data_IF_605722868967
#
_entry.id   IF_605722868967
#
_cell.length_a   1.000
_cell.length_b   1.000
_cell.length_c   1.000
_cell.angle_alpha   90.00
_cell.angle_beta   90.00
_cell.angle_gamma   90.00
#
_symmetry.space_group_name_H-M   'P 1'
#
loop_
_entity.id
_entity.type
_entity.pdbx_description
1 polymer ?
#
# COMPACT_ATOMS: atom_id res chain seq x y z
N UNK A 1 3.28 72.18 3.52
CA UNK A 1 3.52 73.72 2.90
C UNK A 1 2.97 73.43 1.62
N UNK A 2 1.96 74.60 1.40
CA UNK A 2 1.96 74.84 0.21
C UNK A 2 1.08 73.84 -1.00
N UNK A 3 -0.44 74.34 -0.99
CA UNK A 3 -1.21 74.74 -2.14
C UNK A 3 -1.45 73.61 -3.66
N UNK A 4 -2.45 73.58 -3.91
CA UNK A 4 -3.93 74.13 -3.53
C UNK A 4 -4.51 74.03 -5.30
N UNK A 5 -5.64 73.28 -5.20
CA UNK A 5 -6.69 73.63 -6.17
C UNK A 5 -7.13 73.92 -7.47
N UNK A 6 -7.72 72.77 -8.38
CA UNK A 6 -9.33 73.18 -8.62
C UNK A 6 -9.36 73.96 -10.16
N UNK A 7 -10.20 73.77 -10.79
CA UNK A 7 -12.00 72.58 -10.39
C UNK A 7 -11.83 72.21 -12.44
N UNK A 8 -13.14 71.46 -12.64
CA UNK A 8 -14.47 71.28 -12.95
C UNK A 8 -14.57 70.47 -14.43
N UNK A 9 -15.21 69.38 -14.65
CA UNK A 9 -16.26 69.59 -15.44
C UNK A 9 -16.57 68.47 -16.55
N UNK A 10 -16.46 67.13 -16.70
CA UNK A 10 -17.78 66.78 -17.52
C UNK A 10 -18.53 67.28 -18.50
N UNK A 11 -19.12 66.40 -19.65
CA UNK A 11 -19.73 65.62 -19.74
C UNK A 11 -19.70 64.12 -21.20
N UNK A 12 -19.95 62.99 -20.70
CA UNK A 12 -20.58 61.46 -21.28
C UNK A 12 -20.65 61.29 -22.93
N UNK A 13 -20.18 60.17 -23.44
CA UNK A 13 -20.69 59.09 -24.56
C UNK A 13 -21.11 59.81 -25.80
N UNK A 14 -21.67 58.81 -26.89
CA UNK A 14 -21.19 57.15 -27.44
C UNK A 14 -20.02 56.68 -28.26
N UNK A 15 -19.52 55.94 -28.83
CA UNK A 15 -19.47 55.05 -29.92
C UNK A 15 -20.28 53.85 -30.38
N UNK A 16 -20.88 53.96 -31.50
CA UNK A 16 -21.01 53.27 -32.45
C UNK A 16 -20.19 52.65 -33.67
N UNK A 17 -20.37 51.46 -33.54
CA UNK A 17 -19.61 51.27 -35.04
C UNK A 17 -20.39 50.22 -35.54
N UNK A 18 -20.71 49.90 -36.98
CA UNK A 18 -22.03 49.19 -37.67
C UNK A 18 -21.26 47.70 -38.48
N UNK A 19 -22.03 47.37 -38.44
CA UNK A 19 -21.95 46.10 -39.39
C UNK A 19 -21.50 46.56 -40.75
N UNK A 20 -20.45 45.51 -42.08
CA UNK A 20 -20.60 46.10 -43.27
C UNK A 20 -20.64 44.43 -44.16
N UNK A 21 -21.91 43.57 -44.60
CA UNK A 21 -21.69 42.59 -44.90
C UNK A 21 -22.12 43.15 -46.68
N UNK A 22 -21.21 42.09 -47.43
CA UNK A 22 -21.18 42.02 -49.00
C UNK A 22 -21.30 40.31 -49.42
N UNK A 23 -22.51 40.44 -49.99
CA UNK A 23 -23.30 39.31 -51.05
C UNK A 23 -23.08 38.95 -52.02
N UNK A 24 -23.61 37.62 -53.06
CA UNK A 24 -23.85 37.21 -53.59
C UNK A 24 -22.78 36.59 -54.90
N UNK A 25 -22.83 35.62 -55.28
CA UNK A 25 -24.11 35.40 -56.08
C UNK A 25 -23.98 33.25 -56.51
N UNK A 26 -25.02 32.78 -56.26
CA UNK A 26 -25.33 31.32 -56.80
C UNK A 26 -25.48 31.09 -57.83
N UNK A 27 -25.57 29.78 -58.57
CA UNK A 27 -26.32 29.27 -59.04
C UNK A 27 -26.81 27.54 -58.60
N UNK A 28 -28.05 26.96 -58.30
CA UNK A 28 -28.64 25.88 -58.07
C UNK A 28 -28.36 25.31 -59.14
N UNK A 29 -28.52 23.63 -59.42
CA UNK A 29 -29.76 22.50 -58.40
C UNK A 29 -29.30 21.41 -59.11
N UNK A 30 -29.06 20.72 -57.97
CA UNK A 30 -30.16 18.77 -58.48
C UNK A 30 -29.61 18.02 -57.30
N UNK A 31 -30.75 17.15 -56.90
CA UNK A 31 -31.18 16.58 -56.01
C UNK A 31 -30.32 15.23 -56.27
N UNK A 32 -29.44 14.55 -54.93
CA UNK A 32 -29.63 12.83 -55.62
C UNK A 32 -29.51 12.47 -53.75
N UNK A 33 -30.76 12.04 -53.50
CA UNK A 33 -31.50 11.08 -52.47
C UNK A 33 -30.06 9.76 -52.38
N UNK A 34 -29.74 9.86 -51.10
CA UNK A 34 -29.27 8.55 -50.63
C UNK A 34 -29.85 8.58 -49.06
N UNK A 35 -30.50 7.50 -49.02
CA UNK A 35 -31.26 7.05 -47.62
C UNK A 35 -30.03 6.44 -47.05
N UNK A 36 -29.55 6.94 -45.67
CA UNK A 36 -28.80 5.92 -44.61
C UNK A 36 -29.63 5.51 -43.96
N UNK A 37 -29.81 4.30 -44.27
CA UNK A 37 -30.53 3.26 -42.68
C UNK A 37 -30.15 3.41 -41.74
N UNK A 38 -30.94 3.67 -41.29
CA UNK A 38 -30.48 3.46 -39.31
C UNK A 38 -30.97 1.78 -39.16
N UNK A 39 -29.63 1.09 -38.90
CA UNK A 39 -29.15 0.08 -38.44
C UNK A 39 -28.61 -0.26 -36.80
N UNK A 40 -30.04 0.07 -35.98
CA UNK A 40 -30.25 -0.40 -35.16
C UNK A 40 -29.66 -1.74 -34.39
N UNK A 41 -28.68 -1.66 -33.79
CA UNK A 41 -27.65 -3.16 -33.01
C UNK A 41 -28.98 -3.41 -31.99
N UNK A 42 -29.13 -4.57 -31.57
CA UNK A 42 -29.64 -5.03 -30.53
C UNK A 42 -28.21 -5.61 -29.33
N UNK A 43 -28.42 -4.86 -28.16
CA UNK A 43 -27.98 -5.54 -26.96
C UNK A 43 -27.87 -7.26 -27.00
N UNK A 44 -26.79 -8.13 -26.59
CA UNK A 44 -27.36 -9.30 -25.84
C UNK A 44 -27.58 -9.33 -24.83
N UNK A 45 -28.62 -9.78 -24.43
CA UNK A 45 -29.50 -9.93 -22.89
C UNK A 45 -28.50 -11.46 -22.67
N UNK A 46 -27.24 -11.06 -21.49
CA UNK A 46 -27.16 -12.52 -21.34
C UNK A 46 -27.80 -12.82 -19.49
N UNK A 47 -28.94 -13.76 -19.80
CA UNK A 47 -29.76 -14.42 -18.29
C UNK A 47 -28.49 -14.61 -17.44
N UNK A 48 -28.20 -14.34 -16.03
CA UNK A 48 -27.95 -14.57 -14.67
C UNK A 48 -29.14 -15.50 -14.31
N UNK A 49 -28.56 -17.04 -13.49
CA UNK A 49 -29.58 -17.38 -12.93
C UNK A 49 -29.53 -17.72 -11.75
N UNK A 50 -30.46 -16.82 -11.11
CA UNK A 50 -31.14 -16.54 -9.34
C UNK A 50 -30.97 -18.10 -9.10
N UNK A 51 -29.78 -18.09 -7.99
CA UNK A 51 -30.40 -19.08 -7.05
C UNK A 51 -30.28 -18.61 -5.24
N UNK A 52 -31.47 -18.60 -4.61
CA UNK A 52 -31.57 -18.36 -3.47
C UNK A 52 -30.80 -18.76 -2.77
N UNK A 53 -29.69 -17.75 -1.48
CA UNK A 53 -28.86 -18.11 -0.21
C UNK A 53 -30.41 -18.37 0.35
N UNK A 54 -30.99 -19.04 1.41
CA UNK A 54 -31.29 -19.21 2.66
C UNK A 54 -30.48 -18.90 3.48
N UNK A 55 -30.52 -17.95 4.41
CA UNK A 55 -30.22 -17.48 5.51
C UNK A 55 -31.03 -18.37 6.83
N UNK A 56 -30.14 -19.45 7.36
CA UNK A 56 -30.70 -20.29 8.63
C UNK A 56 -29.63 -19.60 9.87
N UNK A 57 -30.56 -18.97 10.69
CA UNK A 57 -30.34 -18.48 11.97
C UNK A 57 -29.89 -19.41 12.50
N UNK A 58 -29.26 -20.16 12.93
CA UNK A 58 -28.41 -21.11 14.64
C UNK A 58 -28.44 -20.74 15.71
N UNK A 59 -29.87 -20.52 16.34
CA UNK A 59 -29.56 -20.25 17.93
C UNK A 59 -29.04 -21.32 18.83
N UNK A 60 -27.78 -21.08 19.91
CA UNK A 60 -27.09 -21.65 20.60
C UNK A 60 -27.48 -20.81 21.52
N UNK A 61 -28.30 -21.37 22.61
CA UNK A 61 -28.58 -20.90 23.90
C UNK A 61 -27.40 -21.99 24.48
N UNK A 62 -26.95 -21.32 26.31
CA UNK A 62 -26.21 -21.84 27.04
C UNK A 62 -25.62 -23.63 27.24
N UNK A 63 -24.39 -23.08 27.54
CA UNK A 63 -24.69 -23.82 29.15
C UNK A 63 -23.25 -22.76 29.39
N UNK A 64 -23.41 -21.83 30.96
CA UNK A 64 -22.84 -21.99 32.21
C UNK A 64 -21.58 -22.78 32.09
N UNK A 65 -20.80 -22.15 33.42
CA UNK A 65 -21.07 -21.35 34.76
C UNK A 65 -19.39 -21.15 35.14
N UNK A 66 -19.37 -20.29 35.59
CA UNK A 66 -18.16 -20.31 36.85
C UNK A 66 -17.10 -18.91 36.72
N UNK A 67 -17.52 -17.95 37.24
CA UNK A 67 -16.94 -16.63 38.06
C UNK A 67 -15.98 -16.88 38.97
N UNK A 68 -15.03 -17.01 39.76
CA UNK A 68 -14.44 -16.69 40.70
C UNK A 68 -13.18 -15.45 40.45
N UNK A 69 -13.60 -14.22 40.67
CA UNK A 69 -13.06 -13.13 41.33
C UNK A 69 -12.23 -13.52 42.17
N UNK A 70 -11.07 -13.17 42.34
CA UNK A 70 -10.43 -12.88 43.86
C UNK A 70 -9.10 -12.05 43.96
N UNK A 71 -8.73 -10.84 44.95
CA UNK A 71 -7.77 -9.92 45.09
C UNK A 71 -6.87 -9.50 45.05
N UNK A 72 -5.68 -8.62 45.14
CA UNK A 72 -4.96 -8.05 45.15
C UNK A 72 -4.96 -8.00 46.34
N UNK A 73 -3.57 -8.61 46.91
CA UNK A 73 -2.90 -7.95 48.41
C UNK A 73 -1.21 -8.21 48.45
N UNK A 74 -0.77 -6.72 48.41
CA UNK A 74 0.33 -6.61 48.75
C UNK A 74 0.92 -7.21 50.74
N UNK A 75 1.87 -7.36 50.99
CA UNK A 75 2.68 -6.44 52.28
C UNK A 75 4.17 -7.01 51.88
N UNK A 76 5.00 -5.97 52.28
CA UNK A 76 5.91 -5.12 53.19
C UNK A 76 6.94 -6.23 52.96
N UNK A 77 8.55 -5.56 52.97
CA UNK A 77 9.72 -6.37 53.17
C UNK A 77 10.26 -5.87 54.96
N UNK A 78 10.85 -7.48 55.35
CA UNK A 78 11.93 -7.23 56.11
C UNK A 78 12.90 -8.28 55.82
N UNK A 79 14.06 -7.95 56.97
CA UNK A 79 15.10 -8.21 56.30
C UNK A 79 15.32 -9.48 57.34
N UNK A 80 16.89 -9.93 56.37
CA UNK A 80 18.16 -10.44 56.81
C UNK A 80 18.09 -11.97 57.30
N UNK A 81 19.71 -12.33 56.85
CA UNK A 81 19.94 -13.76 57.73
C UNK A 81 19.90 -14.81 58.30
N UNK A 82 20.77 -15.85 57.25
CA UNK A 82 20.70 -17.36 57.49
C UNK A 82 21.60 -18.12 56.44
N UNK A 83 22.65 -18.15 56.29
CA UNK A 83 23.66 -19.12 55.81
C UNK A 83 23.55 -20.34 56.52
N UNK A 84 22.79 -21.60 55.52
CA UNK A 84 23.28 -22.78 55.76
C UNK A 84 23.47 -23.80 54.19
N UNK A 85 24.74 -24.02 54.47
CA UNK A 85 25.20 -25.08 53.14
C UNK A 85 24.65 -26.25 53.50
N UNK A 86 23.77 -27.28 52.27
CA UNK A 86 23.35 -28.27 52.03
C UNK A 86 23.47 -28.80 50.71
N UNK A 87 25.08 -29.72 50.93
CA UNK A 87 25.69 -30.08 49.55
C UNK A 87 24.52 -31.01 49.13
N UNK A 88 23.69 -30.95 48.21
CA UNK A 88 22.72 -31.90 47.19
C UNK A 88 22.84 -32.13 46.16
N UNK A 89 24.16 -33.10 45.71
CA UNK A 89 24.86 -33.97 44.58
C UNK A 89 23.28 -33.88 43.79
N UNK A 90 23.18 -33.63 43.36
CA UNK A 90 22.14 -33.31 41.74
C UNK A 90 22.93 -34.62 40.97
N UNK A 91 22.25 -35.82 40.46
CA UNK A 91 22.68 -36.29 39.48
C UNK A 91 22.40 -35.84 37.90
N UNK A 92 23.49 -35.31 37.19
CA UNK A 92 22.71 -34.51 36.16
C UNK A 92 22.59 -35.51 35.11
N UNK A 93 21.23 -36.07 34.64
CA UNK A 93 20.61 -36.41 33.68
C UNK A 93 20.81 -35.74 32.28
N UNK A 94 22.21 -35.85 31.82
CA UNK A 94 22.00 -35.52 30.54
C UNK A 94 21.31 -35.89 29.71
N UNK A 95 20.41 -35.41 29.46
CA UNK A 95 19.10 -35.26 27.87
C UNK A 95 20.25 -35.96 27.01
N UNK A 96 20.09 -36.11 26.41
CA UNK A 96 20.65 -36.67 24.83
C UNK A 96 20.09 -35.01 23.71
N UNK A 97 21.27 -34.78 23.08
CA UNK A 97 20.80 -33.43 22.41
C UNK A 97 20.54 -33.87 21.57
N UNK A 98 18.90 -33.80 20.52
CA UNK A 98 19.05 -34.52 19.63
C UNK A 98 19.67 -33.61 18.88
N UNK A 99 19.78 -34.49 17.48
CA UNK A 99 20.64 -34.12 16.30
C UNK A 99 19.81 -33.39 15.89
N UNK A 100 20.18 -32.08 15.01
CA UNK A 100 18.86 -31.00 14.38
C UNK A 100 18.53 -32.26 13.80
N UNK A 101 16.99 -31.99 12.92
CA UNK A 101 16.67 -32.41 11.97
C UNK A 101 16.53 -32.15 10.47
N UNK A 102 15.85 -32.89 9.20
CA UNK A 102 16.46 -32.13 8.13
C UNK A 102 15.58 -31.02 7.95
N UNK A 103 14.67 -30.71 8.32
CA UNK A 103 13.46 -30.03 8.58
C UNK A 103 14.29 -28.98 9.37
N UNK A 104 15.01 -28.84 10.74
CA UNK A 104 15.67 -28.12 11.58
C UNK A 104 16.51 -27.11 10.30
N UNK A 105 17.61 -28.19 9.52
CA UNK A 105 18.54 -27.40 8.67
C UNK A 105 18.09 -26.99 8.19
N UNK A 106 16.69 -27.04 7.27
CA UNK A 106 16.12 -26.31 6.14
C UNK A 106 15.48 -24.69 6.90
N UNK A 107 15.07 -24.42 7.86
CA UNK A 107 14.99 -23.76 8.16
C UNK A 107 15.73 -22.54 8.80
N UNK A 108 17.38 -23.27 9.05
CA UNK A 108 18.06 -22.77 9.70
C UNK A 108 18.93 -22.34 8.41
N UNK A 109 18.59 -22.74 7.25
CA UNK A 109 19.38 -22.37 6.00
C UNK A 109 18.29 -21.30 5.40
N UNK A 110 17.42 -21.15 5.83
CA UNK A 110 16.08 -19.99 4.95
C UNK A 110 16.21 -18.59 6.04
N UNK A 111 16.80 -19.14 7.84
CA UNK A 111 17.12 -18.02 8.55
C UNK A 111 18.29 -17.47 7.89
N UNK A 112 19.05 -17.62 8.35
CA UNK A 112 20.83 -17.13 7.84
C UNK A 112 20.46 -16.55 6.17
N UNK A 113 19.47 -16.88 5.10
CA UNK A 113 20.00 -16.64 3.99
C UNK A 113 18.80 -14.98 4.19
N UNK A 114 17.63 -15.49 5.01
CA UNK A 114 16.96 -14.04 5.00
C UNK A 114 17.61 -12.93 5.74
N UNK A 115 18.28 -13.12 6.89
CA UNK A 115 18.91 -12.32 7.58
C UNK A 115 20.07 -11.52 6.70
N UNK A 116 20.94 -12.16 6.26
CA UNK A 116 22.03 -11.70 5.22
C UNK A 116 20.86 -11.03 4.05
N UNK A 117 20.37 -11.22 3.48
CA UNK A 117 19.55 -10.88 2.39
C UNK A 117 19.11 -8.95 2.32
N UNK A 118 19.79 -8.45 1.56
CA UNK A 118 19.94 -6.83 1.47
C UNK A 118 18.44 -6.66 1.16
N UNK A 119 17.80 -5.71 1.28
CA UNK A 119 16.38 -5.52 1.47
C UNK A 119 16.46 -3.56 1.27
N UNK A 120 15.67 -2.85 1.23
CA UNK A 120 15.12 -1.48 1.52
C UNK A 120 15.41 -1.07 2.67
N UNK A 121 15.90 0.22 3.02
CA UNK A 121 16.17 0.86 4.32
C UNK A 121 14.94 0.95 4.44
N UNK A 122 14.18 0.17 5.94
CA UNK A 122 12.74 0.34 6.28
C UNK A 122 11.86 2.06 6.16
N UNK A 123 12.46 3.14 6.48
CA UNK A 123 11.80 4.41 5.69
C UNK A 123 11.65 4.23 3.63
N UNK A 124 12.59 3.88 3.38
CA UNK A 124 12.65 3.34 2.14
C UNK A 124 11.74 2.76 1.63
N UNK A 125 11.04 1.57 1.98
CA UNK A 125 10.32 0.83 2.03
C UNK A 125 8.65 1.78 2.06
N UNK A 126 8.75 2.02 3.27
CA UNK A 126 7.51 2.57 3.52
C UNK A 126 7.04 3.84 2.59
N UNK A 127 8.11 4.51 2.48
CA UNK A 127 8.14 5.78 1.19
C UNK A 127 7.59 4.90 0.22
N UNK A 128 7.87 3.76 -0.55
CA UNK A 128 7.71 3.16 -1.71
C UNK A 128 6.36 2.30 -1.51
N UNK A 129 6.04 1.75 -0.01
CA UNK A 129 4.86 0.94 -0.52
C UNK A 129 3.67 2.03 -0.11
N UNK A 130 4.17 2.81 0.29
CA UNK A 130 2.22 4.57 0.12
C UNK A 130 2.85 4.91 -1.07
N UNK A 131 3.33 5.13 -1.95
CA UNK A 131 3.66 5.93 -2.95
C UNK A 131 2.74 4.83 -3.87
N UNK A 132 3.18 3.50 -4.03
CA UNK A 132 2.54 2.55 -4.75
C UNK A 132 0.87 1.84 -4.10
N UNK A 133 0.74 2.19 -3.22
CA UNK A 133 -0.78 2.07 -2.77
C UNK A 133 -1.59 2.83 -3.19
N UNK A 134 -3.08 2.72 -3.12
CA UNK A 134 -4.08 3.58 -3.55
C UNK A 134 -5.19 3.99 -2.76
N UNK A 135 -5.25 2.45 -2.12
CA UNK A 135 -6.30 2.72 -0.69
C UNK A 135 -6.09 2.30 0.37
N UNK A 136 -6.50 2.41 1.23
CA UNK A 136 -6.59 2.75 2.80
C UNK A 136 -7.24 2.53 3.52
N UNK A 137 -7.14 2.36 4.98
CA UNK A 137 -8.33 2.87 6.12
C UNK A 137 -8.11 4.00 6.63
N UNK A 138 -8.91 5.07 6.59
CA UNK A 138 -8.74 6.08 7.21
C UNK A 138 -9.73 6.21 8.38
N UNK A 139 -8.83 6.50 9.61
CA UNK A 139 -9.01 6.65 11.13
C UNK A 139 -9.55 7.76 11.03
N UNK A 140 -10.62 8.46 11.59
CA UNK A 140 -11.16 9.95 12.47
C UNK A 140 -11.76 10.22 13.35
N UNK A 141 -12.10 11.51 13.95
CA UNK A 141 -12.56 11.67 15.81
C UNK A 141 -13.99 11.74 14.97
N UNK A 142 -14.71 10.81 15.43
CA UNK A 142 -16.35 11.12 15.18
C UNK A 142 -17.08 12.15 15.79
N UNK A 143 -17.85 13.03 15.09
CA UNK A 143 -18.67 13.83 15.49
C UNK A 143 -19.78 13.25 16.02
N UNK A 144 -20.21 12.38 15.56
CA UNK A 144 -21.69 11.89 15.73
C UNK A 144 -21.39 11.35 17.07
N UNK A 145 -20.42 10.01 17.23
CA UNK A 145 -20.13 9.63 18.03
C UNK A 145 -19.00 9.99 18.85
N UNK A 146 -19.49 11.30 19.88
CA UNK A 146 -18.16 11.71 20.53
C UNK A 146 -17.53 10.25 21.64
N UNK A 147 -16.00 10.81 21.54
CA UNK A 147 -15.47 9.75 22.05
C UNK A 147 -14.83 8.55 21.46
N UNK A 148 -15.24 8.21 20.19
CA UNK A 148 -15.07 7.26 19.43
C UNK A 148 -14.58 7.58 18.49
N UNK A 149 -13.48 6.59 17.61
CA UNK A 149 -12.82 6.81 16.54
C UNK A 149 -13.70 6.15 15.26
N UNK A 150 -13.82 6.83 13.66
CA UNK A 150 -14.32 6.47 12.86
C UNK A 150 -13.19 5.66 12.00
N UNK A 151 -13.61 4.46 11.45
CA UNK A 151 -12.64 3.82 10.55
C UNK A 151 -13.60 3.90 9.15
N UNK A 152 -12.99 4.67 7.91
CA UNK A 152 -13.26 4.61 6.37
C UNK A 152 -12.46 4.18 5.43
N UNK A 153 -13.00 3.62 4.80
CA UNK A 153 -12.41 3.29 3.36
C UNK A 153 -12.32 4.37 2.26
N UNK A 154 -10.86 4.62 1.96
CA UNK A 154 -10.52 5.48 0.76
C UNK A 154 -9.48 5.30 -0.09
N UNK A 155 -9.75 6.26 -0.96
CA UNK A 155 -8.92 6.27 -2.30
C UNK A 155 -8.45 7.31 -1.82
N UNK A 156 -6.67 6.97 -2.02
CA UNK A 156 -6.03 7.98 -2.02
C UNK A 156 -4.73 7.96 -3.16
N UNK A 157 -3.61 9.21 -3.33
CA UNK A 157 -2.26 8.89 -4.19
C UNK A 157 -1.27 10.06 -3.37
N UNK A 158 -0.10 9.12 -3.32
CA UNK A 158 0.76 9.77 -2.63
C UNK A 158 1.00 11.08 -3.56
N UNK A 159 1.56 12.45 -2.62
CA UNK A 159 2.04 13.68 -3.95
C UNK A 159 3.42 13.33 -3.53
N UNK A 160 4.28 14.19 -3.99
CA UNK A 160 5.92 14.31 -4.57
C UNK A 160 6.35 14.38 -2.59
N UNK A 161 5.76 14.87 -2.09
CA UNK A 161 6.54 14.96 -0.67
C UNK A 161 5.81 13.46 0.27
N UNK A 162 5.14 13.05 0.11
CA UNK A 162 4.86 11.39 0.57
C UNK A 162 3.35 11.69 1.21
N UNK A 163 3.08 12.98 1.17
CA UNK A 163 1.74 13.51 2.04
C UNK A 163 0.82 12.44 0.80
N UNK A 164 -0.28 12.25 1.62
CA UNK A 164 -1.78 11.71 1.14
C UNK A 164 -1.96 12.67 0.68
N UNK A 165 -2.86 12.87 -0.85
CA UNK A 165 -4.08 13.44 -1.16
C UNK A 165 -5.43 12.03 -1.52
N UNK A 166 -6.25 13.06 -0.72
CA UNK A 166 -7.94 12.28 -0.46
C UNK A 166 -8.72 12.94 -1.66
N UNK A 167 -9.13 12.90 -2.08
CA UNK A 167 -10.97 13.36 -2.65
C UNK A 167 -12.04 12.98 -2.04
N UNK A 168 -12.42 14.11 -1.34
CA UNK A 168 -13.61 13.54 -0.30
C UNK A 168 -14.86 14.61 -0.79
N UNK A 169 -15.67 13.70 -0.54
CA UNK A 169 -17.56 14.28 -0.92
C UNK A 169 -17.50 14.79 0.18
N UNK A 170 -18.38 16.86 0.28
CA UNK A 170 -19.06 17.37 1.52
C UNK A 170 -19.89 16.15 2.20
N UNK A 171 -20.17 15.27 1.50
CA UNK A 171 -21.49 14.80 2.39
C UNK A 171 -20.88 13.31 2.73
N UNK A 172 -19.61 12.85 2.69
CA UNK A 172 -19.03 11.35 3.57
C UNK A 172 -18.71 12.22 5.03
N UNK A 173 -18.97 10.87 5.79
CA UNK A 173 -18.92 11.07 7.04
C UNK A 173 -17.32 10.98 7.24
N UNK A 174 -16.46 10.93 6.97
CA UNK A 174 -15.05 11.20 7.14
C UNK A 174 -14.66 12.98 7.08
N UNK A 175 -15.38 13.17 5.93
CA UNK A 175 -15.36 14.56 5.15
C UNK A 175 -15.94 15.74 6.85
N UNK A 176 -16.87 15.58 7.19
CA UNK A 176 -17.59 16.04 8.60
C UNK A 176 -16.52 15.71 9.66
N UNK A 177 -16.07 14.67 9.94
CA UNK A 177 -15.14 14.52 10.93
C UNK A 177 -14.08 15.68 10.84
N UNK A 178 -13.17 15.03 9.72
CA UNK A 178 -12.09 15.81 9.54
C UNK A 178 -12.23 17.78 9.82
N UNK A 179 -13.24 17.98 9.09
CA UNK A 179 -13.64 19.42 9.24
C UNK A 179 -13.88 19.60 10.75
N UNK A 180 -14.08 18.94 11.73
CA UNK A 180 -13.92 19.36 13.00
C UNK A 180 -13.16 19.35 13.97
N UNK A 181 -12.43 17.68 13.35
CA UNK A 181 -10.95 17.68 14.01
C UNK A 181 -9.84 17.03 12.59
N UNK A 182 -8.65 17.88 12.05
CA UNK A 182 -7.97 17.44 11.57
C UNK A 182 -7.04 16.49 11.77
N UNK A 183 -7.34 15.63 12.54
CA UNK A 183 -6.50 14.84 13.17
C UNK A 183 -6.84 13.50 12.85
N UNK A 184 -6.05 12.58 11.95
CA UNK A 184 -6.38 11.17 11.76
C UNK A 184 -4.88 10.16 11.17
N UNK A 185 -5.14 9.01 11.25
CA UNK A 185 -4.23 8.00 10.78
C UNK A 185 -4.72 7.64 9.41
N UNK A 186 -4.36 7.60 8.72
CA UNK A 186 -4.71 6.77 7.17
C UNK A 186 -3.33 5.22 7.58
N UNK A 187 -4.24 4.07 7.91
CA UNK A 187 -3.14 2.88 7.59
C UNK A 187 -3.54 1.79 6.07
N UNK A 188 -2.41 1.45 5.48
CA UNK A 188 -2.07 0.98 4.46
C UNK A 188 -1.40 -0.38 4.85
N UNK A 189 -1.93 -1.59 3.72
CA UNK A 189 -1.31 -2.54 4.20
C UNK A 189 -1.08 -3.15 2.64
N UNK A 190 0.39 -4.03 2.49
CA UNK A 190 0.95 -4.27 1.32
C UNK A 190 0.05 -5.14 0.66
N UNK A 191 -0.16 -5.81 1.52
CA UNK A 191 -1.38 -7.22 0.97
C UNK A 191 -2.43 -7.21 1.97
N UNK A 192 -3.23 -6.92 1.67
CA UNK A 192 -4.61 -6.74 2.94
C UNK A 192 -5.04 -8.43 3.63
N UNK A 193 -4.80 -9.49 2.77
CA UNK A 193 -5.29 -10.66 2.88
C UNK A 193 -3.79 -11.38 3.87
N UNK A 194 -2.74 -10.46 3.67
CA UNK A 194 -1.52 -10.89 4.65
C UNK A 194 -1.18 -10.85 5.55
N UNK A 195 -1.75 -11.26 6.94
CA UNK A 195 -1.03 -10.76 8.11
C UNK A 195 0.01 -10.33 8.59
N UNK A 196 1.50 -11.42 7.68
CA UNK A 196 2.44 -11.10 7.76
C UNK A 196 3.24 -10.11 7.10
N UNK A 197 3.00 -9.30 6.12
CA UNK A 197 3.19 -8.40 5.62
C UNK A 197 3.45 -7.33 6.10
N UNK A 198 3.87 -6.41 5.32
CA UNK A 198 4.25 -5.09 6.18
C UNK A 198 2.58 -3.97 6.30
N UNK A 199 2.49 -3.67 7.31
CA UNK A 199 1.82 -2.44 7.68
C UNK A 199 1.91 -1.47 7.47
N UNK A 200 1.73 0.14 7.58
CA UNK A 200 2.33 1.45 7.36
C UNK A 200 0.78 1.83 8.04
N UNK A 201 1.03 2.67 8.92
CA UNK A 201 0.13 3.54 9.20
C UNK A 201 0.68 5.14 9.67
N UNK A 202 -0.15 6.07 8.49
CA UNK A 202 0.35 7.39 9.02
C UNK A 202 -0.32 8.18 9.28
N UNK A 203 0.11 8.72 10.59
CA UNK A 203 -0.30 9.58 11.47
C UNK A 203 0.00 11.19 11.17
N UNK A 204 -1.06 12.18 11.03
CA UNK A 204 -0.87 12.88 10.39
C UNK A 204 -2.47 14.03 10.62
N UNK A 205 -2.37 15.59 10.05
CA UNK A 205 -3.36 16.32 10.07
C UNK A 205 -3.59 16.25 8.47
N UNK A 206 -5.00 16.93 8.19
CA UNK A 206 -5.64 16.70 7.15
C UNK A 206 -5.66 18.01 6.76
N UNK A 207 -5.02 18.93 5.88
CA UNK A 207 -5.45 20.24 5.61
C UNK A 207 -6.40 19.94 4.16
N UNK A 208 -7.05 21.47 4.08
CA UNK A 208 -7.59 21.90 2.78
C UNK A 208 -6.61 22.44 1.99
N UNK A 209 -6.42 22.34 1.06
CA UNK A 209 -5.97 22.69 -0.08
C UNK A 209 -5.87 23.64 -0.35
N UNK A 210 -5.17 25.07 -1.00
CA UNK A 210 -5.73 26.44 -1.53
C UNK A 210 -6.07 26.47 -2.72
N UNK A 211 -6.39 26.89 -3.69
CA UNK A 211 -7.55 27.23 -4.60
C UNK A 211 -6.37 27.16 -6.00
N UNK A 212 -5.13 27.26 -5.60
CA UNK A 212 -3.92 27.72 -7.01
C UNK A 212 -3.51 26.04 -7.02
N UNK A 213 -3.63 25.11 -5.50
CA UNK A 213 -2.60 24.10 -6.15
C UNK A 213 -3.50 23.07 -6.04
N UNK A 214 -4.90 23.22 -6.50
CA UNK A 214 -6.01 21.73 -6.51
C UNK A 214 -5.42 21.54 -7.98
N UNK A 215 -5.08 21.87 -8.95
CA UNK A 215 -5.08 21.34 -10.34
C UNK A 215 -3.44 20.57 -10.15
N UNK A 216 -2.70 20.84 -9.77
CA UNK A 216 -1.40 20.08 -9.42
C UNK A 216 -1.92 18.42 -9.18
N UNK A 217 -2.56 18.62 -7.36
CA UNK A 217 -2.89 17.80 -6.50
C UNK A 217 -3.99 16.90 -7.95
N UNK A 218 -5.11 17.54 -8.58
CA UNK A 218 -6.02 16.73 -8.88
C UNK A 218 -4.88 15.98 -10.37
N UNK A 219 -4.16 16.87 -11.09
CA UNK A 219 -3.17 15.85 -11.55
C UNK A 219 -2.49 14.60 -11.07
N UNK A 220 -2.01 14.89 -10.07
CA UNK A 220 -1.35 13.92 -9.13
C UNK A 220 -2.50 12.55 -8.60
N UNK A 221 -3.34 13.16 -8.38
CA UNK A 221 -4.31 12.22 -7.94
C UNK A 221 -4.98 11.08 -9.43
N UNK A 222 -5.53 12.12 -10.11
CA UNK A 222 -5.76 10.87 -11.73
C UNK A 222 -4.45 10.47 -12.02
N UNK A 223 -3.27 10.28 -12.21
CA UNK A 223 -1.94 9.66 -12.01
C UNK A 223 -2.71 8.29 -11.65
N UNK A 224 -2.96 8.46 -10.84
CA UNK A 224 -2.91 6.66 -10.03
C UNK A 224 -4.57 6.80 -9.95
N UNK A 225 -5.60 7.65 -9.89
CA UNK A 225 -6.68 6.96 -10.25
C UNK A 225 -7.54 7.50 -11.90
N UNK A 226 -6.91 7.09 -12.76
CA UNK A 226 -7.48 7.83 -14.29
C UNK A 226 -8.92 7.63 -13.90
N UNK A 227 -9.79 6.88 -13.75
CA UNK A 227 -11.19 6.96 -14.06
C UNK A 227 -12.34 7.72 -12.93
N UNK A 228 -11.20 8.33 -12.46
CA UNK A 228 -12.34 9.35 -10.83
C UNK A 228 -12.43 10.41 -11.90
N UNK A 229 -13.56 10.70 -12.22
CA UNK A 229 -14.36 11.73 -12.87
C UNK A 229 -14.87 12.60 -12.21
N UNK A 230 -15.53 12.02 -11.14
CA UNK A 230 -16.17 12.34 -10.10
C UNK A 230 -15.47 13.13 -9.14
N UNK A 231 -14.31 13.63 -9.09
CA UNK A 231 -13.45 14.75 -8.24
C UNK A 231 -13.78 16.10 -8.97
N UNK A 232 -14.32 16.27 -10.15
CA UNK A 232 -14.59 17.38 -10.18
C UNK A 232 -16.09 18.44 -10.00
N UNK A 233 -16.84 17.10 -9.33
CA UNK A 233 -17.96 17.66 -8.61
C UNK A 233 -17.92 18.34 -7.74
N UNK A 234 -19.01 19.71 -7.82
CA UNK A 234 -19.09 20.69 -6.32
C UNK A 234 -19.22 20.03 -4.97
N UNK A 235 -19.54 19.11 -4.73
CA UNK A 235 -19.12 18.53 -3.34
C UNK A 235 -17.95 17.85 -3.21
N UNK A 236 -17.25 17.78 -4.21
CA UNK A 236 -15.54 17.01 -3.93
C UNK A 236 -14.54 18.22 -3.99
N UNK A 237 -13.63 17.52 -2.75
CA UNK A 237 -12.68 18.67 -2.52
C UNK A 237 -11.16 17.42 -1.82
N UNK A 238 -10.22 18.03 -2.50
CA UNK A 238 -8.85 17.59 -1.92
C UNK A 238 -8.43 17.79 -0.63
N UNK A 239 -7.96 16.85 0.21
CA UNK A 239 -7.69 17.43 1.38
C UNK A 239 -5.72 16.31 0.92
N UNK A 240 -5.28 17.30 1.81
CA UNK A 240 -3.66 16.54 1.72
C UNK A 240 -3.47 16.15 3.42
N UNK A 241 -3.20 14.75 4.00
CA UNK A 241 -2.85 14.27 4.91
C UNK A 241 -1.28 14.87 4.87
N UNK A 242 -0.96 15.94 5.92
CA UNK A 242 0.15 16.40 6.41
C UNK A 242 0.87 15.30 7.35
N UNK A 243 1.82 14.47 6.66
CA UNK A 243 2.38 13.30 7.57
C UNK A 243 3.27 14.00 9.02
N UNK A 244 2.99 13.45 10.29
CA UNK A 244 3.51 13.82 11.35
C UNK A 244 4.66 12.62 12.27
N UNK A 245 4.36 11.37 11.85
CA UNK A 245 4.64 10.40 12.04
C UNK A 245 4.12 8.83 11.57
N UNK A 246 5.20 8.22 10.73
CA UNK A 246 5.20 6.98 9.98
C UNK A 246 5.67 6.09 11.03
N UNK A 247 4.20 4.64 11.39
CA UNK A 247 4.62 3.57 11.70
C UNK A 247 4.49 2.59 11.64
N UNK A 248 5.53 1.59 11.22
CA UNK A 248 5.26 0.19 10.79
C UNK A 248 5.49 -0.73 11.54
N UNK A 249 4.42 -1.94 11.13
CA UNK A 249 4.52 -3.27 11.27
C UNK A 249 5.10 -4.70 10.50
N UNK A 250 5.83 -5.07 10.26
CA UNK A 250 5.79 -6.28 9.96
C UNK A 250 6.36 -7.89 9.96
N UNK A 251 5.96 -8.55 9.59
CA UNK A 251 6.25 -10.13 10.16
C UNK A 251 5.25 -9.97 11.12
N UNK A 252 4.14 -9.82 11.48
CA UNK A 252 2.98 -10.12 12.62
C UNK A 252 3.01 -11.67 12.49
N UNK A 253 2.86 -12.02 14.08
CA UNK A 253 3.02 -13.73 14.17
C UNK A 253 3.66 -14.44 13.35
N UNK A 254 4.91 -14.00 13.45
CA UNK A 254 6.37 -14.63 12.55
C UNK A 254 7.55 -14.70 13.51
N UNK A 255 8.67 -15.75 13.16
CA UNK A 255 9.70 -15.27 13.97
C UNK A 255 11.06 -14.19 13.61
N UNK A 256 10.26 -13.06 12.52
CA UNK A 256 10.70 -11.95 11.73
C UNK A 256 9.61 -10.60 12.37
N UNK A 257 9.60 -10.18 13.42
CA UNK A 257 8.62 -9.32 13.50
C UNK A 257 9.40 -7.99 13.57
N UNK A 258 9.18 -7.43 12.91
CA UNK A 258 9.96 -5.79 12.54
C UNK A 258 8.72 -4.33 12.85
N UNK A 259 8.86 -3.69 13.70
CA UNK A 259 8.51 -2.82 13.79
C UNK A 259 9.38 -1.53 14.32
N UNK A 260 8.90 0.25 13.98
CA UNK A 260 9.77 1.36 14.26
C UNK A 260 8.67 2.28 13.74
N UNK A 261 9.47 3.43 13.81
CA UNK A 261 8.66 4.85 14.01
C UNK A 261 9.57 5.27 12.96
N UNK A 262 8.67 6.67 11.66
CA UNK A 262 9.86 7.89 11.47
C UNK A 262 9.24 8.61 11.64
N UNK A 263 9.98 9.95 11.95
CA UNK A 263 9.58 11.60 12.21
C UNK A 263 9.41 12.07 10.45
N UNK A 264 8.28 13.09 10.28
CA UNK A 264 8.34 13.19 8.98
C UNK A 264 9.09 13.91 8.46
N UNK A 265 10.06 14.12 8.76
CA UNK A 265 11.02 14.70 8.11
C UNK A 265 11.92 13.35 7.35
N UNK A 266 12.36 12.22 8.01
CA UNK A 266 13.04 11.35 7.40
C UNK A 266 11.86 10.75 6.19
N UNK A 267 10.68 10.36 6.52
CA UNK A 267 9.68 10.32 5.56
C UNK A 267 9.50 10.84 3.94
N UNK A 268 9.91 12.24 4.68
CA UNK A 268 9.62 13.47 3.04
C UNK A 268 11.00 13.12 2.81
N UNK A 269 12.09 12.64 2.98
CA UNK A 269 13.71 12.23 2.49
C UNK A 269 13.56 11.66 1.86
N UNK A 270 13.31 10.51 2.61
CA UNK A 270 13.27 9.47 1.77
C UNK A 270 12.83 9.18 0.86
N UNK A 271 13.31 8.74 -0.77
CA UNK A 271 12.82 8.23 -1.75
C UNK A 271 12.17 6.66 -2.33
N UNK A 272 11.14 7.66 -3.20
CA UNK A 272 10.57 5.86 -3.90
C UNK A 272 11.77 5.26 -4.85
N UNK A 273 11.87 3.85 -4.45
CA UNK A 273 12.82 3.16 -5.03
C UNK A 273 11.95 3.53 -6.57
N UNK A 274 12.87 3.27 -7.28
CA UNK A 274 12.42 3.92 -8.72
C UNK A 274 11.99 2.19 -9.33
N UNK A 275 13.04 1.18 -9.55
CA UNK A 275 12.48 0.16 -9.82
C UNK A 275 10.99 -0.78 -9.27
N UNK A 276 10.67 0.07 -8.00
CA UNK A 276 9.08 -0.76 -7.44
C UNK A 276 7.95 -0.66 -8.65
N UNK A 277 8.16 0.63 -9.41
CA UNK A 277 7.10 0.81 -10.35
C UNK A 277 6.69 -0.14 -11.50
N UNK A 278 8.07 -1.14 -12.00
CA UNK A 278 7.73 -2.21 -12.98
C UNK A 278 7.29 -3.41 -12.15
N UNK A 279 7.31 -3.60 -10.70
CA UNK A 279 6.78 -4.66 -10.02
C UNK A 279 5.39 -5.49 -10.67
N UNK A 280 4.41 -5.03 -11.16
CA UNK A 280 3.43 -5.77 -11.39
C UNK A 280 3.79 -6.14 -12.96
N UNK A 281 4.00 -5.82 -13.81
CA UNK A 281 4.42 -6.14 -15.03
C UNK A 281 5.49 -7.36 -15.08
N UNK A 282 6.57 -7.46 -14.48
CA UNK A 282 7.57 -8.48 -14.18
C UNK A 282 7.21 -9.58 -13.16
N UNK A 283 6.35 -9.04 -12.13
CA UNK A 283 6.25 -10.39 -11.49
C UNK A 283 4.60 -10.96 -11.82
N UNK A 284 3.69 -10.44 -12.60
CA UNK A 284 2.98 -11.14 -13.60
C UNK A 284 3.74 -11.55 -14.79
N UNK A 285 4.30 -11.27 -15.45
CA UNK A 285 5.20 -12.37 -16.35
C UNK A 285 6.06 -13.56 -16.02
N UNK A 286 6.59 -13.18 -14.63
CA UNK A 286 7.49 -14.21 -14.76
C UNK A 286 6.67 -15.28 -13.74
N UNK A 287 5.58 -14.70 -13.36
CA UNK A 287 4.83 -15.56 -12.66
C UNK A 287 4.12 -16.79 -13.81
N UNK A 288 3.61 -15.95 -14.89
CA UNK A 288 2.98 -16.79 -15.90
C UNK A 288 3.81 -17.45 -16.75
N UNK A 289 5.02 -16.90 -16.89
CA UNK A 289 5.70 -17.80 -18.53
C UNK A 289 6.97 -18.59 -17.84
N UNK A 290 7.38 -17.81 -16.17
CA UNK A 290 8.70 -18.02 -16.13
C UNK A 290 8.65 -18.90 -14.81
N UNK A 291 7.69 -19.45 -14.09
CA UNK A 291 7.57 -20.47 -12.72
C UNK A 291 8.24 -20.85 -12.61
N UNK A 292 9.00 -21.89 -13.51
CA UNK A 292 10.12 -22.84 -13.29
C UNK A 292 11.13 -21.79 -13.08
N UNK A 293 11.81 -21.34 -13.42
CA UNK A 293 12.90 -20.31 -13.72
C UNK A 293 13.03 -20.11 -12.28
N UNK A 294 11.83 -19.37 -11.97
CA UNK A 294 12.09 -18.25 -9.88
C UNK A 294 12.41 -19.36 -9.35
N UNK A 295 11.62 -20.70 -9.16
CA UNK A 295 11.41 -21.87 -8.30
C UNK A 295 13.25 -21.96 -8.72
N UNK A 296 14.24 -22.08 -9.97
CA UNK A 296 15.50 -22.60 -9.63
C UNK A 296 16.39 -21.51 -8.78
N UNK A 297 15.82 -20.49 -8.95
CA UNK A 297 16.82 -18.98 -8.78
C UNK A 297 16.40 -19.11 -7.07
N UNK A 298 15.06 -19.78 -6.58
CA UNK A 298 15.19 -19.12 -5.30
C UNK A 298 16.07 -20.52 -4.45
N UNK A 299 16.14 -22.04 -5.52
CA UNK A 299 16.25 -23.30 -4.58
C UNK A 299 18.36 -22.61 -4.66
N UNK A 300 18.68 -22.30 -5.39
CA UNK A 300 20.24 -21.40 -5.47
C UNK A 300 20.83 -20.55 -5.05
N UNK A 301 19.67 -19.87 -4.98
CA UNK A 301 19.89 -18.51 -3.87
C UNK A 301 19.65 -19.00 -1.98
N UNK A 302 18.84 -20.06 -1.78
CA UNK A 302 18.56 -20.39 -0.25
C UNK A 302 19.29 -21.79 -0.21
N UNK A 303 20.11 -22.35 -1.56
CA UNK A 303 19.94 -24.15 -0.95
C UNK A 303 19.05 -25.00 -0.72
N UNK A 304 17.84 -24.44 -0.39
CA UNK A 304 16.78 -25.27 -0.09
C UNK A 304 15.57 -25.39 -1.65
N UNK A 305 15.23 -27.27 -1.44
CA UNK A 305 14.70 -27.59 -2.28
C UNK A 305 13.16 -27.30 -2.41
N UNK A 306 12.72 -25.93 -2.88
CA UNK A 306 11.15 -25.56 -2.78
C UNK A 306 10.96 -25.85 -3.55
N UNK A 307 8.91 -26.05 -3.69
CA UNK A 307 8.53 -26.77 -4.16
C UNK A 307 7.91 -26.17 -5.74
N UNK A 308 7.55 -24.84 -4.90
CA UNK A 308 6.96 -23.62 -6.02
C UNK A 308 7.65 -22.11 -5.31
N UNK A 309 7.81 -21.40 -6.03
CA UNK A 309 8.10 -20.06 -5.79
C UNK A 309 6.85 -19.16 -7.03
N UNK A 310 6.48 -18.12 -6.05
CA UNK A 310 5.78 -17.10 -6.42
C UNK A 310 6.17 -15.47 -6.09
N UNK A 311 6.83 -14.99 -7.31
CA UNK A 311 6.64 -13.52 -7.25
C UNK A 311 6.21 -12.90 -6.49
N UNK A 312 5.86 -11.72 -5.71
CA UNK A 312 4.85 -10.80 -5.26
C UNK A 312 5.21 -9.53 -5.06
N UNK A 313 6.43 -9.16 -5.26
CA UNK A 313 6.99 -7.87 -5.04
C UNK A 313 8.56 -7.81 -6.04
N UNK A 314 8.94 -6.37 -6.38
CA UNK A 314 10.09 -6.22 -6.64
C UNK A 314 10.73 -4.70 -6.06
N UNK A 315 12.26 -5.02 -5.91
CA UNK A 315 12.72 -3.12 -6.09
C UNK A 315 13.84 -3.48 -6.73
N UNK A 316 14.55 -2.04 -6.79
CA UNK A 316 16.26 -2.00 -7.20
C UNK A 316 17.10 -3.21 -6.33
N UNK A 317 16.77 -3.81 -5.16
CA UNK A 317 17.73 -4.84 -4.15
C UNK A 317 17.61 -6.26 -4.41
N UNK A 318 16.38 -6.69 -5.28
CA UNK A 318 15.61 -7.73 -5.38
C UNK A 318 14.29 -8.24 -5.30
N UNK A 319 13.85 -9.01 -5.62
CA UNK A 319 12.50 -9.33 -5.29
C UNK A 319 11.99 -10.32 -3.87
N UNK A 320 10.61 -9.98 -3.56
CA UNK A 320 10.14 -11.22 -2.51
C UNK A 320 9.17 -12.33 -2.93
N UNK A 321 9.50 -13.56 -2.81
CA UNK A 321 8.60 -14.77 -3.33
C UNK A 321 7.56 -15.17 -2.03
N UNK A 322 6.69 -15.88 -2.48
CA UNK A 322 5.88 -17.15 -1.72
C UNK A 322 6.12 -18.19 -2.39
N UNK A 323 6.89 -18.62 -1.32
CA UNK A 323 7.77 -19.98 -1.97
C UNK A 323 7.12 -21.19 -1.01
N UNK A 324 6.99 -22.48 -1.29
CA UNK A 324 6.33 -23.74 -1.04
C UNK A 324 6.99 -24.43 -0.79
N UNK A 325 7.18 -25.15 0.93
CA UNK A 325 8.33 -26.54 0.92
C UNK A 325 7.62 -27.21 2.08
N UNK A 326 7.58 -28.41 1.32
CA UNK A 326 7.07 -29.69 2.49
C UNK A 326 5.11 -29.14 2.27
N UNK A 327 4.49 -28.69 1.46
CA UNK A 327 3.09 -28.18 1.86
C UNK A 327 2.72 -26.78 2.67
N UNK A 328 4.23 -26.34 3.11
CA UNK A 328 4.01 -25.19 3.56
C UNK A 328 4.72 -23.80 3.13
N UNK A 329 3.80 -22.63 3.28
CA UNK A 329 4.16 -21.49 2.56
C UNK A 329 4.91 -20.50 3.16
N UNK A 330 5.93 -19.85 2.63
CA UNK A 330 6.89 -18.80 3.03
C UNK A 330 7.42 -17.94 2.79
N UNK A 331 7.42 -16.52 3.02
CA UNK A 331 7.66 -15.46 2.51
C UNK A 331 9.47 -15.78 2.30
N UNK A 332 10.08 -15.57 0.96
CA UNK A 332 11.25 -15.03 1.02
C UNK A 332 11.94 -14.01 0.02
N UNK A 333 12.79 -13.21 0.89
CA UNK A 333 13.49 -12.17 -0.31
C UNK A 333 14.85 -13.19 -0.71
N UNK A 334 14.65 -12.82 -1.88
CA UNK A 334 15.99 -13.21 -3.19
C UNK A 334 16.66 -11.80 -3.52
N UNK A 335 17.82 -11.47 -3.16
CA UNK A 335 18.40 -10.18 -3.15
C UNK A 335 18.81 -10.65 -4.79
N UNK A 336 19.23 -9.58 -5.86
CA UNK A 336 20.36 -9.10 -7.22
C UNK A 336 21.99 -9.30 -6.57
N UNK A 337 22.43 -9.85 -7.18
CA UNK A 337 23.75 -10.17 -7.17
C UNK A 337 24.47 -8.28 -6.79
N UNK A 338 23.84 -7.55 -7.01
CA UNK A 338 23.93 -5.84 -7.51
C UNK A 338 22.44 -5.42 -7.54
N UNK A 339 22.37 -4.17 -7.50
CA UNK A 339 21.09 -3.18 -7.29
C UNK A 339 21.76 -2.76 -9.19
N UNK A 340 19.53 -3.42 -8.98
CA UNK A 340 19.36 -3.04 -10.49
C UNK A 340 19.06 -1.30 -10.91
N UNK A 341 19.54 -0.88 -12.11
CA UNK A 341 19.68 0.56 -12.69
C UNK A 341 18.43 0.83 -13.20
N UNK A 342 17.54 0.05 -13.94
CA UNK A 342 16.60 0.46 -14.89
C UNK A 342 15.80 -1.23 -14.99
N UNK A 343 14.46 -0.63 -15.78
CA UNK A 343 14.00 -2.21 -16.51
C UNK A 343 14.62 -3.12 -17.07
N UNK A 344 15.33 -2.62 -18.10
CA UNK A 344 16.11 -3.62 -18.44
C UNK A 344 17.24 -4.51 -17.06
N UNK A 345 17.93 -3.27 -16.67
CA UNK A 345 18.62 -4.30 -15.98
C UNK A 345 18.56 -5.22 -15.13
N UNK A 346 16.65 -5.10 -14.99
CA UNK A 346 16.31 -5.96 -14.08
C UNK A 346 16.26 -7.34 -14.70
N UNK A 347 15.68 -7.45 -16.23
CA UNK A 347 15.93 -8.83 -16.60
C UNK A 347 16.83 -9.09 -17.35
N UNK A 348 18.44 -8.42 -17.11
CA UNK A 348 19.67 -8.67 -16.46
C UNK A 348 20.14 -9.41 -15.80
N UNK A 349 19.78 -8.81 -14.83
CA UNK A 349 20.08 -9.59 -12.97
C UNK A 349 19.45 -10.76 -13.45
N UNK A 350 18.21 -10.83 -13.73
CA UNK A 350 17.27 -12.72 -13.31
C UNK A 350 17.79 -13.65 -14.33
N UNK A 351 18.09 -13.27 -15.64
CA UNK A 351 18.73 -14.02 -16.30
C UNK A 351 20.20 -14.51 -15.75
N UNK A 352 20.83 -13.57 -15.36
CA UNK A 352 22.30 -14.12 -14.54
C UNK A 352 22.26 -14.45 -13.50
N UNK A 353 21.32 -14.73 -12.77
CA UNK A 353 20.86 -15.70 -11.58
C UNK A 353 20.10 -17.03 -11.95
N UNK A 354 19.29 -16.83 -13.39
CA UNK A 354 19.19 -18.31 -13.83
C UNK A 354 20.17 -18.42 -14.26
N UNK A 355 21.30 -18.04 -15.24
CA UNK A 355 22.10 -19.05 -15.70
C UNK A 355 23.00 -19.44 -14.09
N UNK A 356 23.34 -18.86 -13.34
CA UNK A 356 23.96 -18.96 -12.42
C UNK A 356 23.42 -21.04 -11.41
N UNK A 357 22.23 -20.20 -11.48
CA UNK A 357 21.42 -21.63 -10.95
C UNK A 357 21.60 -22.68 -11.58
N UNK A 358 21.76 -22.70 -13.08
CA UNK A 358 21.58 -23.63 -13.96
C UNK A 358 23.24 -24.57 -14.17
N UNK A 359 24.22 -23.37 -14.28
CA UNK A 359 25.41 -23.85 -13.79
C UNK A 359 25.83 -24.80 -12.60
N UNK A 360 25.05 -24.36 -11.35
CA UNK A 360 25.06 -25.22 -10.29
C UNK A 360 24.61 -26.35 -10.31
N UNK A 361 23.70 -26.17 -10.99
CA UNK A 361 22.71 -27.78 -11.23
C UNK A 361 23.02 -28.68 -12.21
N UNK A 362 24.81 -28.80 -12.86
CA UNK A 362 24.84 -29.98 -13.60
C UNK A 362 26.21 -30.14 -12.63
N UNK A 363 26.23 -31.58 -12.46
CA UNK A 363 27.05 -32.61 -11.57
C UNK A 363 28.32 -32.31 -12.31
N UNK A 364 29.53 -31.87 -11.63
CA UNK A 364 30.94 -32.43 -12.14
C UNK A 364 31.29 -33.70 -12.59
N UNK A 365 31.26 -34.19 -14.05
CA UNK A 365 31.25 -35.27 -14.31
C UNK A 365 32.46 -35.69 -13.94
#
# INVERSE_FOLDING_TARGET
MLVGMSPSMTPMTPCRCRCGCVNLLLPSRSRSRSRSRSRSFPLPRSRLPSTPIRHSYGTLSNLLNSSSSSPVHSPRLLSSMGSSSSSSVAAAVSQPQMAPSASDDVFEKIRAHQDAAPRLPPVVEARTMLNQSTRGVLSTLSQEHEGYPSGSMVDFACYEDGSPILAVSSLALHSKNLSGNAKCCLLVAKDPEDRTDTVITVYGDAITVAAEERDELRAAYLKKHPDAFWVDFGDFRFLQIKPRSIHYVSGVATARLGSGEFTAEEFRTAKVDPISQFSKPVTSHMNRDHSEDTKLIVQHSTSVKVDSAYMLDLDSLGFGVKAEYEGKTMKLRIPFPRPAQDRKDVKTLIVEMLQAAKSSAVPSS
#
